data_IF_323945639408
#
_entry.id   IF_323945639408
#
_cell.length_a   1.000
_cell.length_b   1.000
_cell.length_c   1.000
_cell.angle_alpha   90.00
_cell.angle_beta   90.00
_cell.angle_gamma   90.00
#
_symmetry.space_group_name_H-M   'P 1'
#
loop_
_entity.id
_entity.type
_entity.pdbx_description
1 polymer ?
#
# COMPACT_ATOMS: atom_id res chain seq x y z
N UNK A 1 -3.84 25.79 -8.82
CA UNK A 1 -2.47 25.25 -7.93
C UNK A 1 -2.11 23.66 -9.12
N UNK A 2 -0.74 23.59 -9.09
CA UNK A 2 -0.78 22.17 -9.73
C UNK A 2 -0.04 21.91 -8.73
N UNK A 3 -0.40 20.43 -8.25
CA UNK A 3 0.14 19.56 -7.68
C UNK A 3 1.26 19.12 -8.00
N UNK A 4 2.16 18.58 -6.99
CA UNK A 4 3.30 18.42 -8.28
C UNK A 4 3.43 16.64 -7.09
N UNK A 5 3.06 15.67 -7.51
CA UNK A 5 2.76 14.55 -6.68
C UNK A 5 4.04 13.80 -6.76
N UNK A 6 4.44 13.97 -5.27
CA UNK A 6 5.19 12.94 -4.99
C UNK A 6 5.38 11.84 -4.97
N UNK A 7 5.69 10.89 -6.30
CA UNK A 7 6.25 9.53 -5.46
C UNK A 7 7.51 8.85 -4.61
N UNK A 8 6.88 8.21 -3.67
CA UNK A 8 7.95 7.35 -2.89
C UNK A 8 8.42 5.59 -3.74
N UNK A 9 9.56 5.29 -3.62
CA UNK A 9 9.80 4.07 -3.93
C UNK A 9 10.36 3.20 -2.81
N UNK A 10 10.13 2.19 -2.23
CA UNK A 10 10.35 1.00 -1.35
C UNK A 10 10.80 -0.06 -1.39
N UNK A 11 12.16 -0.42 -1.03
CA UNK A 11 12.60 -1.54 -1.64
C UNK A 11 12.13 -2.64 -0.93
N UNK A 12 11.61 -3.82 -1.13
CA UNK A 12 11.31 -5.15 -0.13
C UNK A 12 11.95 -6.17 -0.96
N UNK A 13 13.23 -6.71 -0.20
CA UNK A 13 13.41 -7.84 -0.39
C UNK A 13 13.04 -9.46 0.29
N UNK A 14 12.68 -10.02 -0.44
CA UNK A 14 11.81 -11.37 0.06
C UNK A 14 12.87 -12.61 0.08
N UNK A 15 13.10 -13.49 1.24
CA UNK A 15 14.17 -14.78 1.19
C UNK A 15 13.74 -15.62 0.76
N UNK A 16 12.20 -15.79 1.17
CA UNK A 16 11.60 -17.22 0.54
C UNK A 16 11.28 -17.31 -0.82
N UNK A 17 10.97 -18.62 -1.19
CA UNK A 17 11.40 -19.29 -2.57
C UNK A 17 9.59 -19.05 -3.05
N UNK A 18 8.89 -18.35 -1.89
CA UNK A 18 7.17 -18.15 -2.83
C UNK A 18 6.51 -17.07 -1.89
N UNK A 19 5.63 -16.84 -2.89
CA UNK A 19 5.06 -15.36 -3.00
C UNK A 19 4.20 -15.67 -1.47
N UNK A 20 4.41 -13.80 -1.13
CA UNK A 20 3.98 -13.69 0.63
C UNK A 20 2.96 -12.15 0.20
N UNK A 21 2.30 -12.57 0.99
CA UNK A 21 1.22 -11.67 1.20
C UNK A 21 1.77 -10.20 1.95
N UNK A 22 1.88 -8.97 1.58
CA UNK A 22 2.06 -8.14 2.59
C UNK A 22 1.15 -7.68 3.59
N UNK A 23 1.28 -7.09 5.11
CA UNK A 23 0.45 -5.67 5.60
C UNK A 23 1.33 -4.72 5.69
N UNK A 24 0.96 -3.89 4.92
CA UNK A 24 1.68 -2.51 4.77
C UNK A 24 1.07 -1.47 5.48
N UNK A 25 1.41 -0.78 6.64
CA UNK A 25 1.05 0.33 7.35
C UNK A 25 1.58 1.72 6.80
N UNK A 26 0.70 2.76 6.59
CA UNK A 26 1.42 3.69 6.36
C UNK A 26 0.95 5.07 6.86
N UNK A 27 1.84 6.47 6.88
CA UNK A 27 1.31 7.23 7.81
C UNK A 27 1.57 8.33 6.92
N UNK A 28 0.48 8.99 6.66
CA UNK A 28 0.01 10.14 5.08
C UNK A 28 0.65 10.93 5.94
N UNK A 29 1.89 12.36 5.27
CA UNK A 29 2.54 13.48 4.89
C UNK A 29 2.07 14.87 4.93
N UNK A 30 0.65 14.16 4.23
CA UNK A 30 -0.24 15.64 3.84
C UNK A 30 -1.59 15.46 3.39
N UNK A 31 -2.24 16.23 3.18
CA UNK A 31 -4.20 16.30 2.94
C UNK A 31 -3.77 15.58 1.14
N UNK A 32 -4.64 14.84 0.80
CA UNK A 32 -4.82 14.63 -0.20
C UNK A 32 -6.71 13.38 -0.49
N UNK A 33 -7.19 13.54 -2.21
CA UNK A 33 -8.46 13.11 -1.80
C UNK A 33 -8.15 10.99 -2.57
N UNK A 34 -6.78 11.30 -2.15
CA UNK A 34 -6.74 9.68 -3.16
C UNK A 34 -5.14 9.14 -2.45
N UNK A 35 -4.85 7.95 -2.10
CA UNK A 35 -3.58 7.40 -2.24
C UNK A 35 -3.49 5.86 -2.88
N UNK A 36 -2.37 5.80 -3.38
CA UNK A 36 -2.26 4.34 -4.20
C UNK A 36 -1.13 4.15 -3.55
N UNK A 37 -1.03 2.57 -3.70
CA UNK A 37 0.20 1.54 -3.66
C UNK A 37 0.16 0.91 -4.99
N UNK A 38 1.40 0.81 -5.21
CA UNK A 38 1.62 0.10 -7.06
C UNK A 38 2.93 -0.99 -6.61
N UNK A 39 2.91 -2.32 -7.65
CA UNK A 39 3.64 -3.06 -7.12
C UNK A 39 3.84 -3.77 -9.08
N UNK A 40 4.75 -3.60 -9.81
CA UNK A 40 5.08 -3.71 -11.33
C UNK A 40 3.55 -3.20 -11.83
N UNK A 41 2.93 -3.90 -12.04
CA UNK A 41 1.26 -3.19 -13.31
C UNK A 41 0.02 -3.30 -11.91
N UNK A 42 0.49 -3.73 -10.70
CA UNK A 42 -0.94 -3.79 -9.80
C UNK A 42 -1.21 -2.65 -9.13
N UNK A 43 -2.17 -2.29 -9.08
CA UNK A 43 -2.52 -1.04 -7.91
C UNK A 43 -4.00 -1.47 -7.31
N UNK A 44 -3.50 -1.10 -6.16
CA UNK A 44 -4.28 -0.87 -5.20
C UNK A 44 -4.42 0.76 -4.78
N UNK A 45 -5.56 1.28 -5.37
CA UNK A 45 -5.72 2.72 -4.71
C UNK A 45 -7.45 2.71 -3.94
N UNK A 46 -7.16 4.23 -3.49
CA UNK A 46 -7.74 4.33 -2.32
C UNK A 46 -8.53 5.62 -2.01
N UNK A 47 -9.64 5.98 -2.51
CA UNK A 47 -10.21 7.25 -2.24
C UNK A 47 -11.11 7.11 -1.06
N UNK A 48 -10.33 8.29 -0.44
CA UNK A 48 -10.63 8.84 1.27
C UNK A 48 -10.20 10.51 1.18
N UNK A 49 -11.31 11.30 1.96
CA UNK A 49 -10.26 12.83 2.13
C UNK A 49 -9.41 12.78 3.64
N UNK A 50 -7.80 11.93 3.05
CA UNK A 50 -7.20 11.51 4.14
C UNK A 50 -6.04 13.39 4.28
N UNK A 51 -5.75 13.06 5.71
CA UNK A 51 -5.21 14.17 6.20
C UNK A 51 -3.91 13.70 6.41
N UNK A 52 -3.14 14.86 6.87
CA UNK A 52 -1.55 14.43 7.41
C UNK A 52 -2.29 13.55 9.00
N UNK A 53 -1.06 12.78 9.30
CA UNK A 53 -0.82 12.02 10.23
C UNK A 53 -2.03 10.88 9.97
N UNK A 54 -2.94 10.61 9.24
CA UNK A 54 -3.97 9.57 8.63
C UNK A 54 -3.09 8.20 8.32
N UNK A 55 -3.48 7.13 9.58
CA UNK A 55 -3.10 6.27 9.18
C UNK A 55 -3.27 5.05 8.42
N UNK A 56 -2.85 4.56 7.58
CA UNK A 56 -3.88 3.66 6.13
C UNK A 56 -2.61 2.37 6.43
N UNK A 57 -3.62 1.07 6.93
CA UNK A 57 -3.38 -0.11 7.84
C UNK A 57 -4.18 -1.09 6.41
N UNK A 58 -3.33 -1.96 5.48
CA UNK A 58 -3.89 -3.09 4.71
C UNK A 58 -3.45 -4.08 4.60
N UNK A 59 -4.30 -4.95 4.99
CA UNK A 59 -3.82 -6.77 4.63
C UNK A 59 -4.19 -6.97 3.49
N UNK A 60 -3.08 -7.36 2.70
CA UNK A 60 -2.96 -7.98 1.83
C UNK A 60 -3.82 -9.31 1.29
N UNK A 61 -3.68 -10.00 2.74
CA UNK A 61 -3.81 -11.55 2.27
C UNK A 61 -5.22 -11.28 3.17
N UNK A 62 -5.68 -10.86 3.42
CA UNK A 62 -7.72 -10.86 3.98
C UNK A 62 -8.08 -9.73 2.82
N UNK A 63 -7.47 -8.92 2.19
CA UNK A 63 -8.17 -7.68 1.46
C UNK A 63 -8.88 -6.89 2.34
N UNK A 64 -8.08 -6.33 3.21
CA UNK A 64 -8.75 -5.21 4.20
C UNK A 64 -8.28 -3.96 4.14
N UNK A 65 -8.64 -3.15 4.37
CA UNK A 65 -8.30 -1.25 4.70
C UNK A 65 -8.57 -1.19 5.71
N UNK A 66 -7.87 -0.18 6.91
CA UNK A 66 -8.63 0.45 7.73
C UNK A 66 -7.81 1.79 7.62
N UNK A 67 -8.45 2.87 8.42
CA UNK A 67 -8.17 4.61 7.84
C UNK A 67 -8.26 4.34 9.63
N UNK A 68 -7.53 4.39 10.29
CA UNK A 68 -7.25 5.32 11.65
C UNK A 68 -7.73 4.22 12.77
N UNK A 69 -7.52 3.04 11.69
CA UNK A 69 -8.41 2.14 12.88
C UNK A 69 -9.77 1.48 12.50
N UNK A 70 -10.43 2.35 11.44
CA UNK A 70 -11.70 1.77 11.14
C UNK A 70 -11.48 1.03 9.71
N UNK A 71 -12.42 -0.04 9.69
CA UNK A 71 -12.65 -1.02 8.63
C UNK A 71 -13.48 0.37 7.43
N UNK A 72 -12.68 0.39 6.39
CA UNK A 72 -13.16 1.17 5.04
C UNK A 72 -13.07 0.42 4.22
N UNK A 73 -13.73 -0.21 3.87
CA UNK A 73 -13.82 -0.79 2.21
C UNK A 73 -14.04 0.08 1.33
N UNK A 74 -15.61 0.73 1.87
CA UNK A 74 -15.70 1.71 0.37
C UNK A 74 -14.94 2.52 -0.13
N UNK A 75 -13.85 3.11 0.70
CA UNK A 75 -12.60 3.69 0.08
C UNK A 75 -11.90 2.88 -1.13
N UNK A 76 -12.04 1.76 -1.29
CA UNK A 76 -11.34 0.92 -2.61
C UNK A 76 -11.97 1.43 -4.05
N UNK A 77 -11.29 1.53 -4.61
CA UNK A 77 -11.12 2.33 -6.05
C UNK A 77 -11.34 0.87 -6.74
N UNK A 78 -12.59 0.61 -7.21
CA UNK A 78 -12.73 -1.19 -8.04
C UNK A 78 -12.06 -1.20 -8.96
N UNK A 79 -11.72 0.08 -10.12
CA UNK A 79 -10.71 0.05 -10.56
C UNK A 79 -9.22 -0.99 -10.49
N UNK A 80 -8.53 -0.27 -9.57
CA UNK A 80 -7.42 -0.20 -9.15
C UNK A 80 -7.60 -0.86 -7.59
N UNK A 81 -8.03 -2.47 -7.51
CA UNK A 81 -8.31 -3.18 -6.67
C UNK A 81 -7.26 -4.30 -5.84
N UNK A 82 -6.43 -4.10 -6.68
CA UNK A 82 -5.32 -5.96 -6.78
C UNK A 82 -3.98 -5.14 -5.30
N UNK A 83 -4.70 -6.72 -4.79
CA UNK A 83 -4.18 -6.92 -3.60
C UNK A 83 -2.81 -7.59 -3.92
N UNK A 84 -1.83 -7.36 -4.22
CA UNK A 84 -1.04 -7.53 -5.01
C UNK A 84 0.32 -9.10 -3.99
N UNK A 85 0.72 -9.29 -4.44
CA UNK A 85 1.77 -10.23 -3.48
C UNK A 85 3.25 -10.00 -3.77
N UNK A 86 4.27 -9.76 -2.34
CA UNK A 86 5.67 -9.86 -2.93
C UNK A 86 6.14 -11.47 -3.54
N UNK A 87 6.93 -11.05 -4.66
CA UNK A 87 7.83 -12.24 -5.28
C UNK A 87 9.18 -12.42 -4.45
N UNK A 88 9.59 -13.85 -4.48
CA UNK A 88 11.13 -13.80 -3.75
C UNK A 88 11.97 -12.90 -4.76
N UNK A 89 12.90 -12.42 -4.31
CA UNK A 89 13.86 -11.50 -4.41
C UNK A 89 13.17 -10.15 -3.94
N UNK A 90 13.65 -8.81 -5.07
CA UNK A 90 13.57 -7.81 -4.92
C UNK A 90 12.36 -7.05 -5.09
N UNK A 91 11.51 -6.60 -4.94
CA UNK A 91 10.11 -6.18 -4.73
C UNK A 91 10.55 -4.63 -5.03
N UNK A 92 9.65 -3.63 -5.38
CA UNK A 92 9.71 -2.17 -5.28
C UNK A 92 7.98 -1.60 -5.51
N UNK A 93 7.85 -1.14 -4.33
CA UNK A 93 6.34 -0.59 -3.91
C UNK A 93 6.70 0.87 -4.32
N UNK A 94 5.66 1.27 -4.88
CA UNK A 94 5.86 2.61 -5.20
C UNK A 94 4.27 3.00 -4.67
N UNK A 95 4.10 4.21 -3.95
CA UNK A 95 3.04 5.06 -3.45
C UNK A 95 3.20 6.41 -3.86
N UNK A 96 1.66 6.74 -4.16
CA UNK A 96 1.46 8.32 -4.31
C UNK A 96 0.40 8.45 -3.16
N UNK A 97 0.27 9.75 -2.29
CA UNK A 97 1.79 10.44 -2.49
C UNK A 97 2.60 9.61 -1.45
N UNK A 98 4.43 10.78 -1.30
CA UNK A 98 5.42 9.96 -0.64
C UNK A 98 4.73 9.70 0.85
N UNK A 99 4.50 8.82 1.57
CA UNK A 99 4.23 8.63 3.05
C UNK A 99 5.46 7.55 3.53
N UNK A 100 5.26 8.02 5.00
CA UNK A 100 6.10 6.73 5.41
C UNK A 100 5.55 5.38 5.76
N UNK A 101 6.33 4.64 5.24
CA UNK A 101 5.49 2.82 4.51
C UNK A 101 6.57 1.71 5.74
N UNK A 102 5.83 1.28 6.79
CA UNK A 102 6.24 0.11 7.28
C UNK A 102 5.57 -1.38 6.56
N UNK A 103 6.17 -2.58 6.34
CA UNK A 103 5.80 -3.57 5.41
C UNK A 103 6.02 -4.57 5.94
N UNK A 104 5.30 -5.12 6.70
CA UNK A 104 5.51 -6.63 7.56
C UNK A 104 4.84 -7.96 6.76
N UNK A 105 5.90 -8.89 6.38
CA UNK A 105 4.80 -9.96 6.26
C UNK A 105 5.85 -11.49 6.86
N UNK A 106 5.24 -12.63 6.19
CA UNK A 106 5.72 -13.64 6.36
C UNK A 106 6.34 -14.39 4.90
N UNK A 107 8.06 -14.68 5.46
CA UNK A 107 8.86 -15.98 4.71
C UNK A 107 7.95 -17.19 4.47
N UNK A 108 7.70 -17.28 3.02
CA UNK A 108 7.07 -18.61 2.19
C UNK A 108 7.98 -19.33 1.74
N UNK A 109 8.00 -20.87 1.34
CA UNK A 109 9.19 -21.50 1.31
C UNK A 109 7.58 -22.64 0.21
N UNK A 110 8.54 -23.25 -0.87
CA UNK A 110 7.37 -24.52 -1.27
C UNK A 110 8.79 -25.64 -1.39
#
# INVERSE_FOLDING_TARGET
MRWIEMAQKNEVYVNGTAPASPMITSVLKEGIPYLEYSLADEKLRLHHPFKVNDVVTVDFSKRKVWINGQLQMEAIDLVYADFFQLRPGKNEIKTIPAMQLEVTYTERWL
#
